data_IF_986892298101
#
_entry.id   IF_986892298101
#
_cell.length_a   1.000
_cell.length_b   1.000
_cell.length_c   1.000
_cell.angle_alpha   90.00
_cell.angle_beta   90.00
_cell.angle_gamma   90.00
#
_symmetry.space_group_name_H-M   'P 1'
#
loop_
_entity.id
_entity.type
_entity.pdbx_description
1 polymer ?
#
# COMPACT_ATOMS: atom_id res chain seq x y z
N UNK A 1 -23.17 -18.85 2.12
CA UNK A 1 -22.08 -17.24 2.73
C UNK A 1 -22.65 -16.37 1.96
N UNK A 2 -23.51 -15.92 2.79
CA UNK A 2 -24.69 -14.52 2.37
C UNK A 2 -23.94 -13.54 3.39
N UNK A 3 -23.76 -12.51 3.08
CA UNK A 3 -23.97 -10.89 3.83
C UNK A 3 -22.41 -10.76 4.20
N UNK A 4 -22.25 -10.75 5.78
CA UNK A 4 -21.10 -9.95 5.96
C UNK A 4 -20.03 -10.42 6.16
N UNK A 5 -19.77 -12.05 6.10
CA UNK A 5 -18.47 -12.77 5.90
C UNK A 5 -17.78 -12.61 4.46
N UNK A 6 -18.86 -12.08 3.33
CA UNK A 6 -18.17 -12.16 2.24
C UNK A 6 -17.11 -10.56 2.32
N UNK A 7 -18.12 -9.55 3.01
CA UNK A 7 -16.78 -8.35 3.37
C UNK A 7 -15.64 -8.78 3.95
N UNK A 8 -15.99 -9.17 4.95
CA UNK A 8 -14.71 -9.38 6.00
C UNK A 8 -14.13 -10.49 4.95
N UNK A 9 -13.99 -11.39 3.93
CA UNK A 9 -13.28 -12.11 3.23
C UNK A 9 -12.66 -10.98 2.49
N UNK A 10 -13.43 -10.39 1.61
CA UNK A 10 -12.46 -8.87 0.39
C UNK A 10 -11.45 -8.10 1.44
N UNK A 11 -11.43 -7.70 2.78
CA UNK A 11 -10.83 -7.24 3.59
C UNK A 11 -9.38 -7.81 3.96
N UNK A 12 -9.57 -9.39 4.21
CA UNK A 12 -8.59 -10.20 4.22
C UNK A 12 -7.77 -10.57 2.45
N UNK A 13 -8.65 -10.31 2.24
CA UNK A 13 -8.00 -10.78 0.34
C UNK A 13 -7.13 -9.28 -0.08
N UNK A 14 -7.52 -8.26 0.30
CA UNK A 14 -6.88 -6.46 -0.02
C UNK A 14 -5.67 -6.64 1.19
N UNK A 15 -5.83 -7.02 1.95
CA UNK A 15 -5.02 -7.02 2.85
C UNK A 15 -3.96 -7.82 2.61
N UNK A 16 -3.70 -8.96 1.96
CA UNK A 16 -2.41 -9.87 1.68
C UNK A 16 -2.23 -9.48 0.42
N UNK A 17 -3.05 -8.97 -0.35
CA UNK A 17 -2.49 -8.29 -1.45
C UNK A 17 -1.70 -6.68 -1.28
N UNK A 18 -2.19 -6.32 -0.51
CA UNK A 18 -1.42 -4.93 0.38
C UNK A 18 0.26 -5.28 0.73
N UNK A 19 0.10 -6.39 1.02
CA UNK A 19 1.49 -6.92 1.69
C UNK A 19 2.01 -7.30 0.90
N UNK A 20 1.75 -8.60 -0.08
CA UNK A 20 2.28 -8.37 -1.56
C UNK A 20 3.08 -7.54 -2.29
N UNK A 21 2.33 -6.30 -1.97
CA UNK A 21 2.61 -4.76 -2.83
C UNK A 21 4.14 -4.80 -1.85
N UNK A 22 3.61 -4.08 -0.70
CA UNK A 22 5.16 -3.91 -0.17
C UNK A 22 6.64 -4.87 0.25
N UNK A 23 6.10 -6.07 -0.39
CA UNK A 23 7.18 -7.24 -0.36
C UNK A 23 7.89 -6.85 -1.67
N UNK A 24 7.19 -6.76 -2.71
CA UNK A 24 7.38 -6.62 -4.25
C UNK A 24 8.71 -4.75 -4.45
N UNK A 25 7.60 -4.07 -3.23
CA UNK A 25 8.18 -2.59 -3.78
C UNK A 25 9.60 -2.78 -2.75
N UNK A 26 9.73 -3.38 -1.30
CA UNK A 26 10.76 -2.95 -0.52
C UNK A 26 12.27 -2.99 -0.85
N UNK A 27 12.19 -4.23 -2.07
CA UNK A 27 13.88 -4.26 -2.10
C UNK A 27 14.52 -3.90 -3.47
N UNK A 28 13.70 -2.70 -4.04
CA UNK A 28 13.62 -2.05 -4.83
C UNK A 28 14.28 -0.94 -4.66
N UNK A 29 15.79 -0.99 -5.13
CA UNK A 29 16.57 0.08 -5.03
C UNK A 29 16.58 1.25 -6.59
N UNK A 30 15.31 2.31 -6.09
CA UNK A 30 15.09 3.29 -7.47
C UNK A 30 16.36 4.37 -7.67
N UNK A 31 17.18 4.49 -6.99
CA UNK A 31 18.26 5.31 -6.61
C UNK A 31 19.60 4.66 -7.33
N UNK A 32 19.66 3.62 -6.97
CA UNK A 32 20.79 2.69 -7.48
C UNK A 32 20.69 1.85 -8.72
N UNK A 33 19.84 1.67 -9.42
CA UNK A 33 19.39 1.55 -10.81
C UNK A 33 19.51 2.68 -11.84
N UNK A 34 19.45 3.39 -11.30
CA UNK A 34 20.00 5.26 -12.38
C UNK A 34 21.59 4.59 -12.40
N UNK A 35 22.12 4.55 -13.20
CA UNK A 35 23.58 4.62 -13.46
C UNK A 35 24.31 5.90 -13.31
N UNK A 36 25.46 5.90 -12.30
CA UNK A 36 26.38 7.01 -12.67
C UNK A 36 26.30 7.76 -13.62
N UNK A 37 26.00 8.30 -14.49
CA UNK A 37 26.66 9.25 -15.84
C UNK A 37 27.54 9.58 -15.82
N UNK A 38 28.58 9.11 -16.82
CA UNK A 38 29.92 9.33 -16.91
C UNK A 38 29.84 10.55 -16.39
N UNK A 39 31.01 10.77 -15.56
CA UNK A 39 31.26 12.12 -14.63
C UNK A 39 32.48 13.31 -15.54
N UNK A 40 32.57 12.93 -17.15
CA UNK A 40 33.87 13.03 -18.19
C UNK A 40 33.72 14.13 -18.57
N UNK A 41 32.74 15.22 -17.72
CA UNK A 41 33.08 16.85 -17.89
C UNK A 41 32.57 17.28 -16.44
N UNK A 42 33.49 17.93 -15.57
CA UNK A 42 32.86 18.87 -14.57
C UNK A 42 32.27 19.92 -15.29
N UNK A 43 30.97 20.34 -13.88
CA UNK A 43 30.12 21.36 -15.06
C UNK A 43 29.04 21.22 -15.47
N UNK A 44 28.74 19.73 -15.82
CA UNK A 44 27.72 19.27 -17.16
C UNK A 44 26.63 19.47 -15.93
N UNK A 45 25.49 20.48 -16.37
CA UNK A 45 24.22 20.46 -15.03
C UNK A 45 23.37 19.11 -15.39
N UNK A 46 23.60 18.62 -16.14
CA UNK A 46 23.21 16.98 -15.92
C UNK A 46 23.52 16.38 -14.75
N UNK A 47 24.93 16.30 -14.56
CA UNK A 47 25.67 15.74 -13.77
C UNK A 47 24.51 15.93 -11.96
N UNK A 48 24.48 17.09 -11.89
CA UNK A 48 24.01 17.96 -10.78
C UNK A 48 22.01 17.57 -10.92
N UNK A 49 21.53 17.54 -11.79
CA UNK A 49 20.64 16.93 -12.18
C UNK A 49 20.05 15.52 -11.98
N UNK A 50 21.22 14.68 -12.20
CA UNK A 50 21.26 12.81 -11.84
C UNK A 50 21.25 13.07 -10.60
N UNK A 51 21.99 13.82 -9.83
CA UNK A 51 22.32 13.79 -8.44
C UNK A 51 20.66 13.98 -7.53
N UNK A 52 20.44 15.31 -7.76
CA UNK A 52 19.05 15.32 -7.31
C UNK A 52 18.07 14.72 -7.60
N UNK A 53 17.94 13.69 -8.55
CA UNK A 53 16.79 13.09 -9.03
C UNK A 53 17.30 11.50 -8.30
N UNK A 54 18.46 10.88 -8.19
CA UNK A 54 18.81 9.86 -7.22
C UNK A 54 18.59 10.47 -5.69
N UNK A 55 18.88 11.47 -5.15
CA UNK A 55 18.09 11.94 -3.67
C UNK A 55 16.87 12.22 -3.61
N UNK A 56 15.76 12.19 -4.59
CA UNK A 56 14.86 12.37 -4.77
C UNK A 56 14.24 10.68 -4.77
N UNK A 57 14.47 9.90 -4.76
CA UNK A 57 14.07 8.26 -4.90
C UNK A 57 14.45 7.43 -4.45
N UNK A 58 15.66 7.96 -3.51
CA UNK A 58 16.42 7.92 -2.25
C UNK A 58 15.46 7.38 -1.53
N UNK A 59 15.38 5.91 -0.76
CA UNK A 59 14.71 5.57 0.32
C UNK A 59 12.88 5.69 0.50
N UNK A 60 12.35 6.25 -1.15
CA UNK A 60 11.12 6.09 -1.48
C UNK A 60 10.21 4.85 -1.36
N UNK A 61 11.30 3.71 -1.67
CA UNK A 61 10.77 2.39 -2.01
C UNK A 61 10.28 2.35 -0.53
N UNK A 62 11.42 2.39 0.74
CA UNK A 62 10.80 1.73 2.08
C UNK A 62 9.46 2.45 2.38
N UNK A 63 9.51 3.76 2.53
CA UNK A 63 7.92 4.78 2.86
C UNK A 63 6.88 4.13 1.71
N UNK A 64 7.15 3.68 0.33
CA UNK A 64 5.86 2.79 -0.35
C UNK A 64 5.82 1.91 0.71
N UNK A 65 6.65 0.88 0.68
CA UNK A 65 6.11 -0.42 1.28
C UNK A 65 5.65 -0.12 2.72
N UNK A 66 6.16 0.74 3.49
CA UNK A 66 5.52 1.11 4.51
C UNK A 66 4.14 1.13 4.89
N UNK A 67 3.75 2.36 3.84
CA UNK A 67 2.06 2.41 3.42
C UNK A 67 1.93 1.61 3.27
N UNK A 68 1.93 0.75 2.06
CA UNK A 68 1.21 -0.63 2.26
C UNK A 68 1.23 -1.67 2.86
N UNK A 69 2.63 -1.75 4.06
CA UNK A 69 2.28 -3.03 5.17
C UNK A 69 1.33 -2.21 6.24
N UNK A 70 1.41 -0.91 6.59
CA UNK A 70 0.21 -0.27 7.73
C UNK A 70 -0.99 -0.26 7.24
N UNK A 71 -1.66 -0.53 5.67
CA UNK A 71 -2.57 -0.57 5.21
C UNK A 71 -2.86 -2.16 5.48
N UNK A 72 -2.00 -3.05 5.43
CA UNK A 72 -2.10 -4.46 5.51
C UNK A 72 -2.65 -4.98 6.74
N UNK A 73 -1.94 -4.17 7.75
CA UNK A 73 -1.98 -4.27 9.27
C UNK A 73 -3.12 -3.87 9.49
N UNK A 74 -3.59 -2.91 9.37
CA UNK A 74 -5.29 -2.24 9.40
C UNK A 74 -6.29 -2.71 9.03
N UNK A 75 -5.93 -3.38 7.99
CA UNK A 75 -7.19 -4.59 7.26
C UNK A 75 -7.28 -6.07 7.92
N UNK A 76 -6.06 -6.56 8.47
CA UNK A 76 -5.80 -7.90 9.58
C UNK A 76 -6.69 -7.40 10.56
N UNK A 77 -5.98 -6.28 11.26
CA UNK A 77 -7.06 -5.90 12.52
C UNK A 77 -8.58 -5.46 12.22
N UNK A 78 -9.04 -4.88 11.60
CA UNK A 78 -10.40 -5.23 10.84
C UNK A 78 -10.75 -6.34 10.16
N UNK A 79 -10.28 -7.82 10.22
CA UNK A 79 -10.94 -8.67 9.49
C UNK A 79 -10.70 -9.49 11.27
N UNK A 80 -9.57 -9.51 11.93
CA UNK A 80 -9.78 -9.91 13.45
C UNK A 80 -11.07 -9.44 14.68
N UNK A 81 -11.27 -8.03 14.34
CA UNK A 81 -12.43 -7.57 14.96
C UNK A 81 -13.85 -8.02 14.87
N UNK A 82 -13.83 -7.90 13.07
CA UNK A 82 -15.08 -8.39 12.64
C UNK A 82 -15.38 -9.64 12.65
N UNK A 83 -14.27 -10.72 13.04
CA UNK A 83 -14.72 -11.85 13.39
C UNK A 83 -14.88 -12.46 14.89
N UNK A 84 -14.61 -11.47 15.82
CA UNK A 84 -14.48 -11.45 17.08
C UNK A 84 -16.13 -11.07 17.27
N UNK A 85 -16.40 -9.56 16.49
CA UNK A 85 -17.63 -9.02 17.20
C UNK A 85 -18.14 -8.99 15.87
N UNK A 86 -19.17 -10.20 15.55
CA UNK A 86 -20.81 -10.46 14.69
C UNK A 86 -21.87 -9.43 14.69
N UNK A 87 -21.89 -8.58 16.24
CA UNK A 87 -23.37 -7.59 16.15
C UNK A 87 -22.57 -6.31 15.27
N UNK A 88 -20.92 -6.27 16.00
CA UNK A 88 -20.25 -4.95 15.55
C UNK A 88 -20.32 -5.23 14.30
N UNK A 89 -19.91 -6.12 13.34
CA UNK A 89 -19.54 -6.61 11.48
C UNK A 89 -21.06 -6.16 11.15
N UNK A 90 -21.96 -6.69 12.01
CA UNK A 90 -23.72 -6.78 11.10
C UNK A 90 -23.81 -4.99 11.26
N UNK A 91 -23.59 -4.08 12.69
CA UNK A 91 -23.87 -2.84 12.53
C UNK A 91 -23.32 -1.96 11.22
N UNK A 92 -21.93 -2.50 11.59
CA UNK A 92 -20.87 -1.35 10.50
C UNK A 92 -21.60 -1.73 8.97
N UNK A 93 -21.44 -2.87 8.74
CA UNK A 93 -21.93 -3.26 7.02
C UNK A 93 -23.23 -2.46 7.22
N UNK A 94 -24.50 -2.77 7.71
CA UNK A 94 -25.56 -2.02 7.75
C UNK A 94 -25.83 -0.95 7.20
N UNK A 95 -24.56 -0.23 7.36
CA UNK A 95 -24.26 1.24 7.49
C UNK A 95 -23.87 1.64 6.06
N UNK A 96 -22.60 0.78 6.04
CA UNK A 96 -22.13 0.77 4.55
C UNK A 96 -22.89 0.37 3.13
N UNK A 97 -23.62 -1.01 3.71
CA UNK A 97 -25.28 -0.68 2.95
C UNK A 97 -25.76 0.63 2.37
N UNK A 98 -25.73 1.14 1.73
CA UNK A 98 -26.77 2.58 1.41
C UNK A 98 -27.89 2.11 1.23
N UNK A 99 -29.28 2.48 1.96
CA UNK A 99 -30.67 1.71 1.33
C UNK A 99 -30.74 1.87 -0.15
N UNK A 100 -30.65 0.65 -0.94
CA UNK A 100 -30.83 0.71 -2.18
C UNK A 100 -32.37 1.25 -2.13
N UNK A 101 -32.01 2.47 -3.11
CA UNK A 101 -33.42 3.30 -3.43
C UNK A 101 -34.61 2.79 -4.14
N UNK A 102 -35.69 2.07 -3.09
CA UNK A 102 -36.73 1.59 -3.64
C UNK A 102 -37.22 2.53 -4.29
N UNK A 103 -37.16 1.63 -5.81
CA UNK A 103 -38.20 2.17 -7.17
C UNK A 103 -39.57 1.86 -7.07
#
# INVERSE_FOLDING_TARGET
MAGYEVVIGKIADAGKAAQRVAEVIAPLDFAGAIPDGDAGMPGARAVAKLASVKRGWAGREQLIAAEFSGYAEDLSRADEFYRAHEDGAQHDLRQWETPRTAG
#
